data_IF_624015378124
#
_entry.id   IF_624015378124
#
_cell.length_a   1.000
_cell.length_b   1.000
_cell.length_c   1.000
_cell.angle_alpha   90.00
_cell.angle_beta   90.00
_cell.angle_gamma   90.00
#
_symmetry.space_group_name_H-M   'P 1'
#
loop_
_entity.id
_entity.type
_entity.pdbx_description
1 polymer ?
#
# COMPACT_ATOMS: atom_id res chain seq x y z
N UNK A 1 12.19 -20.66 1.88
CA UNK A 1 12.74 -22.51 2.33
C UNK A 1 14.08 -22.81 1.60
N UNK A 2 14.82 -22.14 0.90
CA UNK A 2 16.02 -22.05 0.50
C UNK A 2 16.80 -22.17 1.81
N UNK A 3 16.49 -20.65 2.31
CA UNK A 3 17.70 -20.68 3.45
C UNK A 3 17.51 -21.70 4.18
N UNK A 4 16.88 -22.51 4.43
CA UNK A 4 16.42 -23.87 5.50
C UNK A 4 17.37 -24.72 4.77
N UNK A 5 16.81 -25.12 3.68
CA UNK A 5 18.08 -26.13 2.74
C UNK A 5 19.56 -25.91 3.13
N UNK A 6 19.68 -24.49 2.45
CA UNK A 6 21.05 -24.14 2.64
C UNK A 6 21.67 -24.48 3.76
N UNK A 7 21.17 -24.19 5.09
CA UNK A 7 21.43 -24.11 6.00
C UNK A 7 21.93 -25.64 6.91
N UNK A 8 21.45 -26.63 6.24
CA UNK A 8 21.27 -28.01 6.51
C UNK A 8 22.27 -28.67 5.28
N UNK A 9 22.46 -27.95 4.21
CA UNK A 9 23.48 -28.75 2.99
C UNK A 9 22.48 -29.68 2.04
N UNK A 10 21.27 -29.34 2.00
CA UNK A 10 20.05 -30.22 1.52
C UNK A 10 19.92 -28.79 0.23
N UNK A 11 19.98 -29.77 -1.77
CA UNK A 11 19.61 -29.20 -1.98
C UNK A 11 18.34 -28.94 -2.57
N UNK A 12 17.61 -27.43 -3.08
CA UNK A 12 16.28 -27.06 -2.66
C UNK A 12 15.37 -27.99 -3.76
N UNK A 13 15.46 -28.67 -4.81
CA UNK A 13 15.33 -29.61 -5.74
C UNK A 13 14.93 -30.96 -4.83
N UNK A 14 15.55 -31.89 -4.21
CA UNK A 14 16.02 -32.62 -3.29
C UNK A 14 14.64 -32.38 -2.19
N UNK A 15 14.55 -30.82 -1.68
CA UNK A 15 13.36 -30.99 -0.33
C UNK A 15 12.44 -30.97 -1.27
N UNK A 16 12.04 -30.47 -2.61
CA UNK A 16 11.08 -30.58 -2.75
C UNK A 16 10.52 -31.70 -3.45
N UNK A 17 11.24 -32.51 -4.10
CA UNK A 17 11.07 -34.01 -4.30
C UNK A 17 10.22 -34.38 -3.78
N UNK A 18 10.88 -34.45 -1.99
CA UNK A 18 10.63 -34.96 -0.77
C UNK A 18 9.11 -35.02 -0.51
N UNK A 19 9.11 -32.97 -0.53
CA UNK A 19 7.17 -32.82 -0.12
C UNK A 19 6.75 -33.82 -1.44
N UNK A 20 7.04 -33.01 -2.44
CA UNK A 20 5.99 -34.19 -3.65
C UNK A 20 5.48 -35.69 -3.21
N UNK A 21 6.61 -36.24 -2.54
CA UNK A 21 6.33 -37.60 -2.23
C UNK A 21 5.71 -37.79 -1.08
N UNK A 22 6.47 -36.77 -0.34
CA UNK A 22 5.18 -37.08 1.56
C UNK A 22 3.86 -36.58 1.55
N UNK A 23 3.24 -35.72 0.01
CA UNK A 23 1.88 -35.47 0.03
C UNK A 23 1.09 -36.42 -0.60
N UNK A 24 1.44 -37.33 -1.17
CA UNK A 24 0.43 -38.23 -1.70
C UNK A 24 0.92 -39.84 -0.96
N UNK A 25 1.98 -39.66 -0.25
CA UNK A 25 2.38 -40.74 0.81
C UNK A 25 1.33 -41.46 2.10
N UNK A 26 0.77 -42.46 2.54
CA UNK A 26 0.22 -42.70 3.51
C UNK A 26 0.50 -42.94 4.85
N UNK A 27 2.17 -43.19 4.28
CA UNK A 27 3.11 -43.77 5.66
C UNK A 27 4.49 -43.59 5.01
N UNK A 28 5.59 -43.73 5.84
CA UNK A 28 7.00 -43.81 5.85
C UNK A 28 7.28 -42.64 6.05
N UNK A 29 8.95 -42.58 5.94
CA UNK A 29 9.82 -41.43 5.92
C UNK A 29 9.46 -39.92 5.12
N UNK A 30 9.11 -39.90 4.14
CA UNK A 30 8.14 -39.46 3.39
C UNK A 30 7.19 -38.45 3.75
N UNK A 31 6.19 -39.19 4.02
CA UNK A 31 4.78 -38.72 4.81
C UNK A 31 5.10 -37.72 6.32
N UNK A 32 6.14 -38.39 6.90
CA UNK A 32 6.53 -38.33 8.41
C UNK A 32 7.68 -36.59 8.26
N UNK A 33 8.06 -36.59 7.22
CA UNK A 33 9.03 -35.03 6.57
C UNK A 33 7.79 -34.29 6.16
N UNK A 34 6.65 -34.49 5.30
CA UNK A 34 6.27 -33.54 4.98
C UNK A 34 5.53 -33.33 6.03
N UNK A 35 4.23 -33.92 6.96
CA UNK A 35 3.83 -33.66 7.91
C UNK A 35 4.59 -33.04 8.99
N UNK A 36 5.81 -33.06 8.95
CA UNK A 36 7.01 -32.93 10.49
C UNK A 36 7.11 -31.05 9.57
N UNK A 37 7.45 -30.80 8.39
CA UNK A 37 7.15 -29.78 7.80
C UNK A 37 6.25 -28.87 7.93
N UNK A 38 5.26 -29.33 7.38
CA UNK A 38 4.20 -28.81 7.75
C UNK A 38 4.09 -28.03 9.36
N UNK A 39 3.89 -28.97 10.30
CA UNK A 39 3.59 -28.61 11.85
C UNK A 39 4.38 -27.56 12.06
N UNK A 40 6.13 -27.61 11.59
CA UNK A 40 6.90 -26.52 11.79
C UNK A 40 6.98 -25.00 11.30
N UNK A 41 6.24 -25.32 10.09
CA UNK A 41 5.83 -23.68 9.61
C UNK A 41 4.45 -22.93 10.30
N UNK A 42 3.56 -24.56 10.43
CA UNK A 42 2.53 -23.86 11.31
C UNK A 42 2.64 -23.29 12.87
N UNK A 43 3.53 -24.15 13.42
CA UNK A 43 4.08 -23.14 14.83
C UNK A 43 5.05 -22.46 14.95
N UNK A 44 6.29 -22.13 13.54
CA UNK A 44 6.52 -20.99 13.39
C UNK A 44 5.59 -19.61 12.85
N UNK A 45 4.77 -19.75 12.49
CA UNK A 45 3.98 -18.89 12.01
C UNK A 45 3.05 -18.32 13.67
N UNK A 46 2.50 -19.51 14.25
CA UNK A 46 1.95 -19.19 15.29
C UNK A 46 2.34 -18.20 16.61
N UNK A 47 4.27 -18.75 16.55
CA UNK A 47 5.22 -18.23 17.29
C UNK A 47 5.38 -16.62 17.05
N UNK A 48 5.14 -16.82 15.90
CA UNK A 48 5.57 -15.37 15.25
C UNK A 48 4.03 -14.38 15.12
N UNK A 49 3.12 -14.66 15.39
CA UNK A 49 1.77 -14.13 15.98
C UNK A 49 1.78 -13.49 17.11
N UNK A 50 2.16 -14.77 18.01
CA UNK A 50 2.50 -14.63 19.54
C UNK A 50 3.47 -13.26 19.83
N UNK A 51 4.32 -13.23 19.33
CA UNK A 51 5.25 -12.03 19.37
C UNK A 51 5.04 -10.81 19.10
N UNK A 52 4.03 -10.99 17.83
CA UNK A 52 3.24 -9.36 17.53
C UNK A 52 2.36 -8.99 18.60
N UNK A 53 1.54 -10.09 18.92
CA UNK A 53 0.66 -9.60 19.89
C UNK A 53 0.99 -9.54 21.46
N UNK A 54 2.16 -9.65 21.65
CA UNK A 54 2.78 -9.48 22.81
C UNK A 54 3.52 -8.24 22.43
N UNK A 55 4.24 -7.73 21.53
CA UNK A 55 4.42 -6.78 21.12
C UNK A 55 3.73 -5.15 21.33
N UNK A 56 2.32 -5.68 20.59
CA UNK A 56 1.06 -5.14 20.26
C UNK A 56 0.55 -4.07 21.64
N UNK A 57 1.05 -5.10 22.86
CA UNK A 57 0.64 -4.74 23.89
C UNK A 57 1.67 -3.21 24.44
N UNK A 58 1.98 -2.89 23.79
CA UNK A 58 3.38 -1.72 23.87
C UNK A 58 3.15 -0.88 22.77
N UNK A 59 3.09 -1.35 21.82
CA UNK A 59 3.69 -1.03 20.83
C UNK A 59 2.46 -0.43 19.87
N UNK A 60 2.01 0.38 19.62
CA UNK A 60 0.52 1.03 18.84
C UNK A 60 0.85 0.42 17.07
N UNK A 61 2.25 0.50 16.68
CA UNK A 61 2.27 0.30 15.17
C UNK A 61 2.46 -1.55 15.16
N UNK A 62 2.63 -2.28 16.41
CA UNK A 62 2.22 -3.63 16.03
C UNK A 62 0.95 -3.90 16.19
N UNK A 63 0.18 -3.71 16.50
CA UNK A 63 -1.07 -3.48 16.91
C UNK A 63 -1.92 -3.15 15.65
N UNK A 64 -1.83 -1.80 14.81
CA UNK A 64 -1.91 -1.60 13.63
C UNK A 64 -1.54 -2.48 12.48
N UNK A 65 -0.10 -2.61 12.42
CA UNK A 65 0.33 -3.63 11.10
C UNK A 65 -0.43 -5.37 11.29
N UNK A 66 -0.98 -5.38 12.36
CA UNK A 66 -1.71 -6.77 12.44
C UNK A 66 -3.10 -6.67 11.95
N UNK A 67 -3.47 -5.39 12.48
CA UNK A 67 -5.17 -5.61 11.84
C UNK A 67 -5.12 -5.09 10.16
N UNK A 68 -4.05 -4.51 10.06
CA UNK A 68 -3.82 -3.95 8.68
C UNK A 68 -4.07 -5.54 7.85
N UNK A 69 -3.32 -6.28 8.52
CA UNK A 69 -2.95 -7.75 7.39
C UNK A 69 -4.36 -8.92 7.87
N UNK A 70 -4.99 -8.72 8.89
CA UNK A 70 -5.57 -9.66 9.40
C UNK A 70 -7.22 -9.40 8.91
N UNK A 71 -7.54 -7.97 8.81
CA UNK A 71 -8.81 -6.87 8.45
C UNK A 71 -8.54 -6.38 7.21
N UNK A 72 -7.65 -6.63 5.99
CA UNK A 72 -7.36 -5.51 5.29
C UNK A 72 -8.76 -4.21 4.84
N UNK A 73 -9.61 -5.18 5.09
CA UNK A 73 -10.96 -4.19 4.25
C UNK A 73 -11.11 -3.58 4.99
N UNK A 74 -11.33 -3.57 5.81
CA UNK A 74 -11.79 -2.13 7.23
C UNK A 74 -10.06 -1.30 7.67
N UNK A 75 -8.76 -2.17 7.44
CA UNK A 75 -7.68 -0.93 8.27
C UNK A 75 -6.66 -0.97 7.15
N UNK A 76 -6.70 -1.73 6.05
CA UNK A 76 -5.76 -1.64 5.03
C UNK A 76 -5.70 0.11 4.69
N UNK A 77 -4.33 0.57 4.39
CA UNK A 77 -4.30 1.48 3.43
C UNK A 77 -4.74 1.82 2.44
N UNK A 78 -6.29 2.72 1.98
CA UNK A 78 -6.43 3.07 0.63
C UNK A 78 -5.88 3.62 -0.06
N UNK A 79 -5.31 3.32 -1.42
CA UNK A 79 -4.73 3.72 -2.33
C UNK A 79 -5.90 4.76 -3.38
N UNK A 80 -5.35 5.80 -2.70
CA UNK A 80 -6.38 6.88 -3.78
C UNK A 80 -5.99 7.19 -4.91
N UNK A 81 -6.13 6.34 -5.59
CA UNK A 81 -6.00 6.89 -7.30
C UNK A 81 -6.30 8.30 -7.37
N UNK A 82 -5.74 9.03 -7.44
CA UNK A 82 -6.22 10.81 -7.97
C UNK A 82 -6.43 10.54 -9.12
N UNK A 83 -7.32 10.26 -10.13
CA UNK A 83 -7.69 10.37 -11.62
C UNK A 83 -8.00 11.83 -11.55
N UNK A 84 -6.65 12.19 -12.14
CA UNK A 84 -6.65 13.44 -12.87
C UNK A 84 -7.15 13.69 -14.44
N UNK A 85 -7.70 13.16 -14.29
CA UNK A 85 -9.19 13.55 -15.51
C UNK A 85 -9.13 15.02 -15.68
N UNK A 86 -8.21 15.32 -16.60
CA UNK A 86 -8.39 16.99 -17.07
C UNK A 86 -9.56 17.53 -17.22
N UNK A 87 -9.97 18.11 -16.06
CA UNK A 87 -10.77 19.85 -16.15
C UNK A 87 -10.27 20.29 -16.71
N UNK A 88 -10.18 20.24 -18.15
CA UNK A 88 -9.81 21.20 -18.87
C UNK A 88 -10.93 22.59 -19.06
N UNK A 89 -11.11 23.11 -17.51
CA UNK A 89 -12.18 24.48 -17.64
C UNK A 89 -11.64 25.44 -19.17
N UNK A 90 -11.89 25.34 -20.16
CA UNK A 90 -11.74 26.37 -21.26
C UNK A 90 -11.98 28.02 -20.22
N UNK A 91 -11.13 27.87 -19.86
CA UNK A 91 -11.29 29.86 -19.36
C UNK A 91 -10.95 30.29 -20.45
N UNK A 92 -11.88 31.12 -20.85
CA UNK A 92 -12.50 31.99 -22.32
C UNK A 92 -11.64 33.59 -22.06
N UNK A 93 -10.19 33.39 -22.52
CA UNK A 93 -9.44 34.48 -21.70
C UNK A 93 -10.25 35.69 -22.30
N UNK A 94 -10.57 36.06 -24.04
CA UNK A 94 -10.97 37.14 -24.29
C UNK A 94 -12.14 37.43 -23.30
N UNK A 95 -13.17 36.85 -22.71
CA UNK A 95 -14.44 37.33 -21.72
C UNK A 95 -13.32 37.73 -20.64
N UNK A 96 -12.51 37.56 -20.08
CA UNK A 96 -11.76 38.16 -19.13
C UNK A 96 -10.88 39.15 -19.14
N UNK A 97 -10.30 39.26 -20.43
CA UNK A 97 -9.65 40.29 -21.16
C UNK A 97 -10.44 41.44 -21.63
N UNK A 98 -11.68 41.51 -21.84
CA UNK A 98 -12.73 42.42 -21.96
C UNK A 98 -13.03 43.14 -20.36
N UNK A 99 -13.58 41.96 -19.50
CA UNK A 99 -13.61 42.68 -18.31
C UNK A 99 -12.27 43.26 -17.56
N UNK A 100 -11.22 43.14 -17.99
CA UNK A 100 -10.33 43.58 -17.60
C UNK A 100 -10.03 45.34 -18.49
N UNK A 101 -10.41 45.17 -19.55
CA UNK A 101 -9.91 46.57 -20.31
C UNK A 101 -11.28 47.01 -20.05
N UNK A 102 -12.54 46.61 -19.63
CA UNK A 102 -13.27 47.74 -19.19
C UNK A 102 -13.18 48.29 -17.76
N UNK A 103 -12.82 47.36 -16.83
CA UNK A 103 -12.14 47.65 -15.59
C UNK A 103 -10.79 48.90 -15.68
N UNK A 104 -10.21 48.83 -16.64
CA UNK A 104 -9.16 49.56 -16.85
C UNK A 104 -9.66 51.30 -17.24
N UNK A 105 -10.53 51.14 -17.96
CA UNK A 105 -11.03 52.04 -18.92
C UNK A 105 -11.74 53.43 -18.06
N UNK A 106 -12.58 52.52 -17.18
CA UNK A 106 -13.39 52.88 -15.99
C UNK A 106 -13.07 53.63 -15.09
N UNK A 107 -11.82 53.29 -14.66
CA UNK A 107 -10.76 53.73 -13.65
C UNK A 107 -9.95 54.88 -14.10
N UNK A 108 -9.37 54.78 -15.59
CA UNK A 108 -8.74 55.80 -16.14
C UNK A 108 -9.44 57.36 -16.25
N UNK A 109 -11.20 57.26 -16.72
CA UNK A 109 -11.77 57.77 -16.99
C UNK A 109 -12.48 58.77 -15.48
N UNK A 110 -12.44 57.63 -14.40
CA UNK A 110 -12.23 58.86 -13.20
C UNK A 110 -11.01 59.09 -12.46
N UNK A 111 -10.01 58.92 -13.24
CA UNK A 111 -8.47 59.34 -12.57
C UNK A 111 -8.58 60.74 -13.32
N UNK A 112 -9.22 60.80 -14.56
CA UNK A 112 -9.04 61.86 -15.47
C UNK A 112 -9.72 63.06 -15.12
N UNK A 113 -10.64 62.96 -14.47
CA UNK A 113 -11.71 63.69 -14.44
C UNK A 113 -11.50 64.12 -12.71
N UNK A 114 -10.44 63.47 -12.26
CA UNK A 114 -9.83 64.27 -10.60
C UNK A 114 -8.37 64.77 -11.36
N UNK A 115 -8.23 64.80 -11.80
CA UNK A 115 -6.84 65.80 -12.91
C UNK A 115 -7.21 67.04 -13.41
N UNK A 116 -8.21 67.35 -13.68
CA UNK A 116 -8.78 68.26 -14.49
C UNK A 116 -9.51 69.23 -12.90
N UNK A 117 -9.30 69.85 -11.78
CA UNK A 117 -10.10 70.78 -11.24
C UNK A 117 -9.60 72.31 -12.30
N UNK A 118 -11.14 72.47 -12.24
CA UNK A 118 -10.88 74.53 -12.55
C UNK A 118 -9.70 75.57 -11.63
#
# INVERSE_FOLDING_TARGET
MIHACDAVGIASVTYYDWMKKGETAKSGQYFEFYHAVKKARAEAVARNVAIIQKAAAHSWQAAAWWLERSCPAEFAKREVEINMTQNNVEINIDETRDKINGRINSIAARVRVAEDPE
#
